data_IF_400808079133
#
_entry.id   IF_400808079133
#
_cell.length_a   1.000
_cell.length_b   1.000
_cell.length_c   1.000
_cell.angle_alpha   90.00
_cell.angle_beta   90.00
_cell.angle_gamma   90.00
#
_symmetry.space_group_name_H-M   'P 1'
#
loop_
_entity.id
_entity.type
_entity.pdbx_description
1 polymer ?
#
# COMPACT_ATOMS: atom_id res chain seq x y z
N UNK A 1 -19.69 -14.88 18.85
CA UNK A 1 -19.30 -14.03 19.29
C UNK A 1 -19.54 -13.73 20.95
N UNK A 2 -18.36 -13.54 21.62
CA UNK A 2 -18.12 -13.49 23.02
C UNK A 2 -17.66 -12.08 23.71
N UNK A 3 -18.52 -11.39 23.51
CA UNK A 3 -18.11 -9.38 23.96
C UNK A 3 -18.54 -10.15 25.75
N UNK A 4 -17.54 -9.68 26.82
CA UNK A 4 -17.93 -10.57 27.52
C UNK A 4 -18.77 -9.41 28.66
N UNK A 5 -19.35 -9.59 29.61
CA UNK A 5 -20.82 -8.47 30.31
C UNK A 5 -19.99 -7.62 30.92
N UNK A 6 -18.78 -7.57 31.19
CA UNK A 6 -17.91 -7.06 32.01
C UNK A 6 -17.31 -5.71 31.35
N UNK A 7 -16.49 -5.75 30.16
CA UNK A 7 -16.79 -5.02 29.18
C UNK A 7 -17.87 -3.97 28.83
N UNK A 8 -18.53 -4.35 28.57
CA UNK A 8 -20.33 -3.38 28.44
C UNK A 8 -20.34 -2.39 29.47
N UNK A 9 -19.87 -3.57 30.68
CA UNK A 9 -20.21 -2.51 32.24
C UNK A 9 -19.26 -1.33 32.31
N UNK A 10 -17.92 -1.74 31.93
CA UNK A 10 -16.91 -0.42 32.13
C UNK A 10 -17.18 0.65 31.11
N UNK A 11 -17.05 0.12 29.85
CA UNK A 11 -17.33 1.19 28.69
C UNK A 11 -19.11 1.96 29.54
N UNK A 12 -20.14 1.43 29.60
CA UNK A 12 -21.45 1.64 30.49
C UNK A 12 -21.04 3.19 30.88
N UNK A 13 -20.70 2.66 31.94
CA UNK A 13 -20.02 3.37 33.70
C UNK A 13 -19.13 4.47 32.99
N UNK A 14 -18.51 4.82 32.28
CA UNK A 14 -17.36 5.74 31.57
C UNK A 14 -18.49 6.51 30.77
N UNK A 15 -19.03 6.12 30.03
CA UNK A 15 -20.22 6.69 29.14
C UNK A 15 -20.99 7.89 29.98
N UNK A 16 -21.39 7.33 30.93
CA UNK A 16 -22.67 8.18 32.57
C UNK A 16 -21.87 9.10 33.07
N UNK A 17 -20.14 8.53 33.14
CA UNK A 17 -19.25 9.43 33.88
C UNK A 17 -19.06 10.84 33.19
N UNK A 18 -19.21 10.57 32.09
CA UNK A 18 -18.23 11.87 30.45
C UNK A 18 -19.56 12.16 29.66
N UNK A 19 -20.92 11.96 30.51
CA UNK A 19 -22.11 12.85 29.69
C UNK A 19 -22.09 13.88 30.42
N UNK A 20 -21.48 15.09 28.86
CA UNK A 20 -21.59 16.56 29.04
C UNK A 20 -20.40 16.99 28.47
N UNK A 21 -19.24 15.54 28.56
CA UNK A 21 -17.90 16.34 27.50
C UNK A 21 -17.76 15.47 25.85
N UNK A 22 -18.85 15.89 25.47
CA UNK A 22 -18.90 15.42 24.20
C UNK A 22 -17.81 15.61 22.69
N UNK A 23 -16.73 16.46 22.74
CA UNK A 23 -16.02 17.09 22.05
C UNK A 23 -14.46 15.66 22.60
N UNK A 24 -13.75 15.61 23.21
CA UNK A 24 -13.14 14.86 23.47
C UNK A 24 -13.46 13.44 23.02
N UNK A 25 -13.87 12.74 23.45
CA UNK A 25 -14.58 11.62 23.67
C UNK A 25 -14.57 11.47 21.97
N UNK A 26 -15.26 11.81 21.65
CA UNK A 26 -15.22 11.38 19.72
C UNK A 26 -13.73 11.33 19.05
N UNK A 27 -13.09 11.91 19.20
CA UNK A 27 -11.72 11.88 18.98
C UNK A 27 -10.94 10.77 19.10
N UNK A 28 -10.74 9.85 20.58
CA UNK A 28 -9.74 9.03 20.93
C UNK A 28 -10.99 7.74 21.41
N UNK A 29 -10.35 6.96 21.08
CA UNK A 29 -11.04 5.44 21.34
C UNK A 29 -9.69 4.46 22.18
N UNK A 30 -10.67 3.45 22.40
CA UNK A 30 -9.63 2.62 23.66
C UNK A 30 -9.65 1.02 22.65
N UNK A 31 -8.28 0.44 22.94
CA UNK A 31 -7.68 -0.90 22.52
C UNK A 31 -8.92 -1.71 23.36
N UNK A 32 -9.81 -2.33 22.10
CA UNK A 32 -10.91 -4.01 23.23
C UNK A 32 -9.88 -5.11 22.95
N UNK A 33 -9.46 -5.63 21.62
CA UNK A 33 -8.74 -6.49 21.38
C UNK A 33 -7.47 -6.01 20.53
N UNK A 34 -6.58 -7.10 20.40
CA UNK A 34 -5.50 -6.70 19.53
C UNK A 34 -5.18 -7.67 19.26
N UNK A 35 -4.69 -8.95 17.83
CA UNK A 35 -4.38 -10.04 17.95
C UNK A 35 -3.96 -10.29 16.39
N UNK A 36 -2.94 -10.74 15.45
CA UNK A 36 -2.74 -10.72 14.81
C UNK A 36 -2.42 -9.67 13.67
N UNK A 37 -2.29 -8.29 14.30
CA UNK A 37 -1.40 -7.13 13.28
C UNK A 37 -3.52 -6.52 13.26
N UNK A 38 -4.51 -7.00 14.34
CA UNK A 38 -5.72 -5.97 14.04
C UNK A 38 -5.94 -5.84 15.59
N UNK A 39 -5.84 -4.61 15.70
CA UNK A 39 -7.00 -3.69 16.58
C UNK A 39 -8.70 -3.42 16.52
N UNK A 40 -9.55 -3.83 17.55
CA UNK A 40 -10.81 -3.61 17.52
C UNK A 40 -10.65 -2.44 18.68
N UNK A 41 -11.42 -1.06 18.46
CA UNK A 41 -10.92 -0.18 18.89
C UNK A 41 -12.46 0.34 19.19
N UNK A 42 -12.55 0.63 20.14
CA UNK A 42 -14.28 1.52 21.03
C UNK A 42 -14.06 2.52 20.96
N UNK A 43 -15.06 3.49 20.34
CA UNK A 43 -15.31 5.04 20.44
C UNK A 43 -14.71 5.42 18.95
N UNK A 44 -13.71 6.11 18.65
CA UNK A 44 -13.30 6.73 17.20
C UNK A 44 -14.40 7.40 16.47
N UNK A 45 -15.30 7.60 17.25
CA UNK A 45 -16.66 8.20 16.66
C UNK A 45 -16.73 8.78 15.30
N UNK A 46 -15.92 10.06 14.93
CA UNK A 46 -15.70 10.45 13.60
C UNK A 46 -14.57 9.86 12.89
N UNK A 47 -13.91 8.93 12.97
CA UNK A 47 -12.85 8.27 11.92
C UNK A 47 -13.58 8.13 10.75
N UNK A 48 -12.71 8.02 9.56
CA UNK A 48 -13.15 7.95 8.39
C UNK A 48 -12.61 6.88 7.66
N UNK A 49 -13.22 5.65 6.91
CA UNK A 49 -12.55 4.76 6.20
C UNK A 49 -11.10 5.32 5.32
N UNK A 50 -10.22 4.33 6.07
CA UNK A 50 -8.68 4.75 5.30
C UNK A 50 -7.94 5.88 6.23
N UNK A 51 -8.61 6.09 7.20
CA UNK A 51 -8.12 7.11 8.25
C UNK A 51 -6.76 6.47 8.91
N UNK A 52 -5.35 7.14 9.22
CA UNK A 52 -4.50 6.36 9.77
C UNK A 52 -4.95 6.93 11.36
N UNK A 53 -4.71 6.50 12.16
CA UNK A 53 -4.16 6.29 13.73
C UNK A 53 -3.24 5.77 14.25
N UNK A 54 -3.05 6.24 15.98
CA UNK A 54 -1.82 6.53 16.23
C UNK A 54 -2.55 5.84 17.78
N UNK A 55 -1.38 4.83 17.91
CA UNK A 55 -1.46 4.23 19.30
C UNK A 55 -0.12 4.52 20.18
N UNK A 56 0.03 4.05 21.08
CA UNK A 56 1.20 4.19 22.25
C UNK A 56 1.98 3.73 22.05
N UNK A 57 3.38 4.85 21.94
CA UNK A 57 4.58 4.55 21.34
C UNK A 57 4.83 4.89 19.71
N UNK A 58 4.05 5.41 18.97
CA UNK A 58 3.69 5.89 18.01
C UNK A 58 3.42 4.68 17.23
N UNK A 59 3.32 3.97 17.26
CA UNK A 59 2.92 2.66 15.85
C UNK A 59 1.51 3.47 15.88
N UNK A 60 1.43 3.25 14.74
CA UNK A 60 0.51 3.70 13.42
C UNK A 60 -0.53 2.80 12.79
N UNK A 61 -1.70 2.90 12.53
CA UNK A 61 -2.88 2.00 11.54
C UNK A 61 -3.72 2.47 10.95
N UNK A 62 -4.24 1.92 10.60
CA UNK A 62 -5.54 2.52 9.71
C UNK A 62 -7.10 1.59 9.75
N UNK A 63 -7.88 2.57 9.96
CA UNK A 63 -9.45 2.21 10.19
C UNK A 63 -9.53 1.51 8.62
N UNK A 64 -10.17 0.54 8.43
CA UNK A 64 -10.64 -0.66 7.48
C UNK A 64 -12.25 -1.13 8.03
N UNK A 65 -12.51 -1.16 8.76
CA UNK A 65 -14.05 -1.36 9.34
C UNK A 65 -14.75 -0.39 10.06
N UNK A 66 -16.19 -0.17 10.12
CA UNK A 66 -16.36 1.28 10.83
C UNK A 66 -17.51 0.08 11.34
N UNK A 67 -17.84 -0.76 12.47
CA UNK A 67 -19.28 -1.18 12.92
C UNK A 67 -19.61 0.29 13.74
N UNK A 68 -21.27 -0.21 14.22
CA UNK A 68 -21.40 0.69 15.13
C UNK A 68 -20.83 0.95 16.42
N UNK A 69 -20.33 -0.18 16.91
CA UNK A 69 -20.18 0.00 18.68
C UNK A 69 -18.36 -0.42 18.65
N UNK A 70 -17.50 -0.75 17.29
CA UNK A 70 -15.89 -0.82 17.26
C UNK A 70 -15.49 -0.18 15.91
N UNK A 71 -14.37 0.01 15.77
CA UNK A 71 -13.92 0.51 14.23
C UNK A 71 -12.50 -0.69 14.33
N UNK A 72 -12.29 -1.65 13.59
CA UNK A 72 -11.20 -2.26 13.19
C UNK A 72 -10.01 -1.82 12.68
N UNK A 73 -9.06 -1.38 13.09
CA UNK A 73 -8.26 -0.68 12.98
C UNK A 73 -6.85 -2.20 13.05
N UNK A 74 -6.24 -1.50 11.48
CA UNK A 74 -5.16 -2.71 10.60
C UNK A 74 -3.59 -1.84 11.15
N UNK A 75 -3.34 -2.63 12.39
CA UNK A 75 -1.71 -1.97 12.72
C UNK A 75 -0.61 -2.36 11.52
N UNK A 76 -0.17 -0.70 11.48
CA UNK A 76 1.35 -0.83 10.48
C UNK A 76 2.37 -1.17 11.93
N UNK A 77 3.06 -2.30 11.41
CA UNK A 77 4.41 -2.81 12.39
C UNK A 77 4.04 -3.70 13.13
N UNK A 78 4.78 -3.31 14.13
CA UNK A 78 4.35 -4.23 15.47
C UNK A 78 3.65 -4.31 16.46
N UNK A 79 2.78 -5.02 16.66
CA UNK A 79 1.66 -5.18 17.26
C UNK A 79 1.92 -5.43 19.58
N UNK A 80 3.39 -5.62 18.86
CA UNK A 80 3.65 -6.24 20.41
C UNK A 80 3.53 -5.24 21.76
N UNK A 81 3.95 -4.07 21.67
CA UNK A 81 3.95 -3.02 22.35
C UNK A 81 2.38 -2.12 22.29
N UNK A 82 1.01 -2.87 21.62
CA UNK A 82 -0.26 -2.85 22.11
C UNK A 82 -1.07 -3.48 23.06
N UNK A 83 -1.38 -3.08 24.32
CA UNK A 83 -2.32 -4.04 24.89
C UNK A 83 -4.06 -3.29 24.74
N UNK A 84 -5.02 -4.40 25.24
CA UNK A 84 -5.91 -4.12 25.70
C UNK A 84 -6.53 -2.78 26.84
N UNK A 85 -7.14 -2.01 26.46
CA UNK A 85 -7.35 -0.81 27.50
C UNK A 85 -6.67 0.39 27.25
N UNK A 86 -5.39 0.07 25.93
CA UNK A 86 -4.91 0.92 25.35
C UNK A 86 -5.31 2.41 24.33
N UNK A 87 -4.85 3.67 24.89
CA UNK A 87 -5.59 4.54 24.31
C UNK A 87 -5.42 4.72 22.63
N UNK A 88 -6.17 4.72 21.55
CA UNK A 88 -5.67 5.20 20.11
C UNK A 88 -6.41 6.30 20.11
N UNK A 89 -5.67 7.00 18.97
CA UNK A 89 -6.40 8.69 18.45
C UNK A 89 -5.96 8.53 17.09
N UNK A 90 -6.96 9.54 16.65
CA UNK A 90 -7.12 9.85 15.65
C UNK A 90 -6.31 11.26 14.72
N UNK A 91 -5.85 10.66 13.32
CA UNK A 91 -4.80 12.17 13.16
C UNK A 91 -5.42 12.66 12.59
N UNK A 92 -7.11 12.49 11.76
CA UNK A 92 -7.71 13.43 11.07
C UNK A 92 -7.16 12.93 9.81
N UNK A 93 -5.98 12.37 8.98
CA UNK A 93 -5.10 12.06 7.89
C UNK A 93 -5.80 10.89 7.57
N UNK A 94 -6.28 10.44 5.98
CA UNK A 94 -5.97 9.44 5.44
C UNK A 94 -4.78 9.36 4.71
N UNK A 95 -4.40 7.58 4.90
CA UNK A 95 -3.28 7.49 4.78
C UNK A 95 -2.91 7.87 2.82
N UNK A 96 -1.78 8.36 3.58
CA UNK A 96 -0.58 9.12 2.76
C UNK A 96 1.02 8.72 2.46
N UNK A 97 1.66 9.13 1.60
CA UNK A 97 3.07 8.55 1.31
C UNK A 97 4.05 10.10 1.00
N UNK A 98 4.41 9.56 1.68
CA UNK A 98 5.96 11.23 0.69
C UNK A 98 6.22 10.81 -0.70
N UNK A 99 5.94 11.76 -1.29
CA UNK A 99 6.62 11.89 -3.01
C UNK A 99 7.54 12.83 -3.51
N UNK A 100 8.38 12.49 -4.26
CA UNK A 100 9.21 13.30 -4.41
C UNK A 100 10.58 12.76 -5.06
N UNK A 101 11.61 12.90 -6.05
CA UNK A 101 13.03 12.79 -6.17
C UNK A 101 13.51 13.08 -5.23
N UNK A 102 14.64 11.72 -4.89
CA UNK A 102 16.09 11.39 -4.17
C UNK A 102 15.71 11.42 -2.72
N UNK A 103 16.73 11.05 -1.97
CA UNK A 103 16.40 10.86 0.08
C UNK A 103 15.40 11.82 0.09
N UNK A 104 14.41 11.23 1.13
CA UNK A 104 13.29 10.96 1.71
C UNK A 104 13.35 12.57 2.20
N UNK A 105 13.68 13.57 1.84
CA UNK A 105 13.03 14.56 1.49
C UNK A 105 11.70 14.94 0.83
N UNK A 106 10.40 14.29 1.08
CA UNK A 106 9.54 14.77 -0.33
C UNK A 106 9.15 16.42 0.04
N UNK A 107 9.35 16.83 -0.96
CA UNK A 107 8.00 17.80 -1.45
C UNK A 107 6.58 18.15 -1.12
N UNK A 108 6.25 16.89 -1.29
CA UNK A 108 4.70 16.76 -1.21
C UNK A 108 4.24 15.22 -0.87
N UNK A 109 2.71 15.46 -0.05
CA UNK A 109 2.22 14.18 0.30
C UNK A 109 1.01 13.67 -0.91
N UNK A 110 1.37 12.36 -0.74
CA UNK A 110 -0.22 12.56 -1.68
C UNK A 110 -0.95 11.10 -1.21
N UNK A 111 -2.12 11.24 -1.17
CA UNK A 111 -3.05 9.95 -0.56
C UNK A 111 -2.91 8.68 -1.58
N UNK A 112 -2.71 7.75 -0.74
CA UNK A 112 -2.53 6.05 -2.07
C UNK A 112 -4.08 6.03 -2.30
N UNK A 113 -4.92 6.28 -2.20
CA UNK A 113 -6.38 5.69 -2.77
C UNK A 113 -7.04 6.71 -3.20
N UNK A 114 -6.68 7.14 -4.95
CA UNK A 114 -7.11 8.55 -5.53
C UNK A 114 -7.83 7.38 -6.41
N UNK A 115 -9.07 8.27 -7.17
CA UNK A 115 -10.08 7.68 -8.23
C UNK A 115 -8.81 8.56 -9.41
N UNK A 116 -8.73 7.10 -10.25
CA UNK A 116 -7.72 6.96 -11.88
C UNK A 116 -8.81 8.42 -12.45
N UNK A 117 -7.81 8.77 -13.64
CA UNK A 117 -8.38 9.65 -14.58
C UNK A 117 -9.48 8.83 -15.39
N UNK A 118 -10.46 9.69 -15.39
CA UNK A 118 -11.66 9.29 -16.65
C UNK A 118 -11.39 9.38 -17.57
N UNK A 119 -12.23 9.10 -18.97
CA UNK A 119 -11.82 8.62 -20.38
C UNK A 119 -11.56 9.64 -20.70
N UNK A 120 -11.77 11.12 -20.67
CA UNK A 120 -11.24 12.37 -21.42
C UNK A 120 -10.18 12.46 -20.89
N UNK A 121 -9.58 12.34 -20.00
CA UNK A 121 -7.96 13.26 -19.92
C UNK A 121 -6.95 12.06 -20.44
N UNK A 122 -7.57 10.80 -20.51
CA UNK A 122 -6.47 10.07 -21.72
C UNK A 122 -6.80 10.13 -22.62
N UNK A 123 -4.98 9.71 -23.47
CA UNK A 123 -4.72 9.77 -24.47
C UNK A 123 -4.42 8.17 -25.13
N UNK A 124 -4.80 7.64 -26.38
CA UNK A 124 -4.07 6.40 -26.63
C UNK A 124 -2.67 6.35 -26.31
N UNK A 125 -2.02 4.95 -26.27
CA UNK A 125 -0.77 4.76 -25.83
C UNK A 125 -0.15 4.26 -27.57
N UNK A 126 0.83 5.77 -27.64
CA UNK A 126 1.21 6.15 -29.20
C UNK A 126 2.97 5.89 -29.09
N UNK A 127 3.25 6.00 -27.30
CA UNK A 127 5.12 6.05 -28.11
C UNK A 127 5.41 4.50 -26.97
N UNK A 128 6.65 3.73 -27.81
CA UNK A 128 6.99 3.09 -27.36
C UNK A 128 7.75 3.03 -25.51
N UNK A 129 7.54 1.90 -24.89
CA UNK A 129 8.47 2.16 -23.50
C UNK A 129 9.30 0.10 -23.97
N UNK A 130 10.61 0.87 -24.29
CA UNK A 130 11.49 -0.06 -24.75
C UNK A 130 12.15 -0.90 -23.27
N UNK A 131 12.22 -2.31 -23.54
CA UNK A 131 12.16 -3.62 -22.19
C UNK A 131 14.31 -3.66 -22.75
N UNK A 132 14.15 -3.75 -23.70
CA UNK A 132 15.58 -3.95 -23.75
C UNK A 132 15.56 -5.93 -24.33
N UNK A 133 14.07 -6.44 -24.59
CA UNK A 133 13.83 -7.51 -24.91
C UNK A 133 13.81 -8.13 -26.12
N UNK A 134 14.40 -8.79 -27.03
CA UNK A 134 13.72 -8.53 -28.22
C UNK A 134 12.95 -9.51 -28.50
N UNK A 135 12.42 -10.53 -27.65
CA UNK A 135 11.14 -11.16 -27.73
C UNK A 135 9.94 -10.14 -27.40
N UNK A 136 10.42 -9.79 -26.42
CA UNK A 136 9.06 -8.39 -25.94
C UNK A 136 8.96 -7.20 -27.33
N UNK A 137 9.90 -6.60 -27.01
CA UNK A 137 9.88 -5.47 -28.01
C UNK A 137 9.78 -5.70 -29.09
N UNK A 138 10.01 -7.22 -29.68
CA UNK A 138 9.50 -7.38 -31.23
C UNK A 138 8.39 -8.06 -31.38
N UNK A 139 7.66 -8.96 -30.24
CA UNK A 139 6.11 -9.69 -30.70
C UNK A 139 5.06 -9.14 -29.92
N UNK A 140 5.37 -8.25 -28.65
CA UNK A 140 4.59 -8.05 -27.54
C UNK A 140 4.81 -6.31 -27.27
N UNK A 141 5.40 -5.93 -28.21
CA UNK A 141 5.72 -4.35 -27.57
C UNK A 141 4.63 -3.40 -26.23
N UNK A 142 5.56 -3.22 -25.25
CA UNK A 142 4.59 -2.52 -24.37
C UNK A 142 4.89 -0.77 -24.92
N UNK A 143 3.87 -0.13 -24.73
CA UNK A 143 3.96 1.03 -24.61
C UNK A 143 3.25 1.96 -23.61
N UNK A 144 3.93 3.37 -23.39
CA UNK A 144 4.22 4.10 -22.09
C UNK A 144 2.26 4.57 -21.82
N UNK A 145 1.74 4.39 -20.64
CA UNK A 145 0.55 3.79 -20.53
C UNK A 145 -0.31 2.44 -20.77
N UNK A 146 0.41 1.95 -21.35
CA UNK A 146 0.07 0.34 -21.51
C UNK A 146 0.38 -0.41 -19.83
N UNK A 147 -0.83 -1.02 -19.61
CA UNK A 147 -0.38 -2.48 -18.29
C UNK A 147 -0.49 -3.45 -19.04
N UNK A 148 0.98 -4.39 -19.03
CA UNK A 148 1.24 -5.41 -19.51
C UNK A 148 1.61 -6.58 -18.10
N UNK A 149 0.31 -7.38 -18.34
CA UNK A 149 1.02 -8.89 -17.29
C UNK A 149 2.13 -9.93 -17.46
N UNK A 150 3.21 -9.87 -16.72
CA UNK A 150 4.42 -11.04 -16.61
C UNK A 150 3.56 -12.01 -15.68
N UNK A 151 2.85 -13.07 -16.53
CA UNK A 151 2.46 -14.80 -15.59
C UNK A 151 3.33 -15.54 -16.07
N UNK A 152 3.35 -16.14 -14.95
CA UNK A 152 4.66 -17.56 -15.44
C UNK A 152 4.51 -17.89 -13.72
N UNK A 153 5.56 -19.39 -14.17
CA UNK A 153 5.69 -20.11 -12.48
C UNK A 153 6.82 -19.61 -11.84
N UNK A 154 7.13 -20.29 -10.38
CA UNK A 154 8.54 -19.73 -10.40
C UNK A 154 9.54 -20.23 -10.78
N UNK A 155 10.46 -19.24 -10.91
CA UNK A 155 11.93 -19.16 -11.16
C UNK A 155 11.79 -19.08 -12.93
N UNK A 156 10.36 -19.04 -13.46
CA UNK A 156 10.54 -17.89 -14.82
C UNK A 156 11.05 -17.60 -15.11
N UNK A 157 12.02 -16.70 -14.54
CA UNK A 157 12.28 -15.28 -15.00
C UNK A 157 11.57 -13.92 -14.97
N UNK A 158 10.40 -13.81 -14.35
CA UNK A 158 9.34 -12.96 -14.38
C UNK A 158 10.30 -11.38 -14.22
N UNK A 159 10.98 -11.53 -12.45
CA UNK A 159 11.78 -10.88 -11.77
C UNK A 159 12.79 -10.13 -12.78
N UNK A 160 13.56 -10.64 -13.29
CA UNK A 160 14.62 -10.42 -14.34
C UNK A 160 14.06 -9.54 -15.61
N UNK A 161 12.95 -10.00 -16.03
CA UNK A 161 12.26 -9.04 -16.88
C UNK A 161 12.07 -8.18 -16.80
N UNK A 162 11.09 -7.99 -15.59
CA UNK A 162 11.27 -6.50 -14.83
C UNK A 162 12.68 -5.79 -14.83
N UNK A 163 13.49 -6.31 -14.30
CA UNK A 163 15.34 -5.84 -13.96
C UNK A 163 15.70 -5.23 -15.26
N UNK A 164 15.75 -6.24 -15.99
CA UNK A 164 15.99 -5.75 -17.05
C UNK A 164 15.36 -4.58 -18.24
N UNK A 165 14.05 -4.90 -18.08
CA UNK A 165 13.26 -3.45 -18.58
C UNK A 165 13.97 -2.12 -17.35
N UNK A 166 13.68 -2.41 -16.20
CA UNK A 166 14.11 -1.02 -15.49
C UNK A 166 15.83 -0.62 -15.61
N UNK A 167 16.92 -1.88 -16.16
CA UNK A 167 17.95 -1.00 -16.67
C UNK A 167 18.23 -0.95 -18.08
N UNK A 168 17.26 -1.13 -18.75
CA UNK A 168 16.67 -0.83 -20.12
C UNK A 168 16.73 1.35 -20.18
N UNK A 169 16.38 1.93 -19.05
CA UNK A 169 16.11 2.80 -18.98
C UNK A 169 17.25 4.28 -19.03
N UNK A 170 17.89 3.91 -18.62
CA UNK A 170 19.35 4.24 -18.18
C UNK A 170 20.07 5.23 -19.16
N UNK A 171 19.91 4.72 -20.45
CA UNK A 171 20.12 5.83 -21.58
C UNK A 171 18.75 7.19 -22.05
N UNK A 172 17.74 6.75 -21.52
CA UNK A 172 16.79 8.03 -21.55
C UNK A 172 16.68 8.81 -20.11
N UNK A 173 17.36 7.95 -19.20
CA UNK A 173 17.08 8.88 -18.16
C UNK A 173 19.05 9.24 -17.80
N UNK A 174 19.46 9.22 -18.77
CA UNK A 174 21.27 10.02 -18.96
C UNK A 174 20.51 11.34 -19.43
N UNK A 175 19.52 11.24 -20.91
CA UNK A 175 19.30 12.54 -21.04
C UNK A 175 19.11 13.56 -20.49
N UNK A 176 19.21 14.58 -21.22
CA UNK A 176 19.24 16.25 -20.52
C UNK A 176 17.53 16.69 -20.28
N UNK A 177 16.23 15.56 -21.29
CA UNK A 177 15.81 15.97 -21.77
C UNK A 177 14.41 15.30 -20.22
N UNK A 178 14.03 16.27 -19.34
CA UNK A 178 12.87 15.86 -18.59
C UNK A 178 12.07 15.12 -18.91
N UNK A 179 11.15 15.23 -20.01
CA UNK A 179 9.79 14.88 -20.66
C UNK A 179 10.06 13.35 -21.16
N UNK A 180 11.57 13.26 -21.57
CA UNK A 180 12.02 12.06 -22.42
C UNK A 180 12.56 10.77 -21.16
N UNK A 181 12.46 11.20 -19.98
CA UNK A 181 12.69 10.55 -18.58
C UNK A 181 11.85 9.48 -18.40
N UNK A 182 12.32 8.40 -17.30
CA UNK A 182 11.14 7.56 -16.96
C UNK A 182 11.61 6.97 -16.53
N UNK A 183 11.12 7.28 -14.91
CA UNK A 183 11.28 7.01 -13.41
C UNK A 183 10.67 5.54 -13.03
N UNK A 184 11.52 4.77 -12.93
CA UNK A 184 10.64 3.33 -12.74
C UNK A 184 10.93 3.52 -11.15
N UNK A 185 9.59 2.28 -10.80
CA UNK A 185 9.26 2.47 -9.14
C UNK A 185 9.38 0.78 -9.04
N UNK A 186 9.59 -0.12 -8.41
CA UNK A 186 9.78 -1.18 -8.16
C UNK A 186 9.14 -1.66 -6.84
N UNK A 187 7.80 -2.12 -6.91
CA UNK A 187 6.85 -2.43 -5.26
C UNK A 187 7.81 -4.24 -5.13
N UNK A 188 8.53 -4.46 -4.00
CA UNK A 188 8.40 -5.67 -3.87
C UNK A 188 7.42 -6.08 -2.31
N UNK A 189 6.44 -6.95 -3.03
CA UNK A 189 5.47 -7.71 -2.13
C UNK A 189 5.64 -9.25 -1.65
N UNK A 190 5.71 -9.37 0.03
CA UNK A 190 5.98 -10.18 0.12
C UNK A 190 7.12 -11.00 -0.58
N UNK A 191 8.21 -10.69 -0.35
CA UNK A 191 9.35 -11.22 -1.04
C UNK A 191 10.20 -11.57 0.03
N UNK A 192 11.62 -12.52 -0.25
CA UNK A 192 12.53 -12.72 0.92
C UNK A 192 12.92 -11.17 0.74
N UNK A 193 13.68 -11.15 1.88
CA UNK A 193 14.80 -9.63 2.10
C UNK A 193 15.95 -9.81 1.22
N UNK A 194 16.59 -11.18 1.31
CA UNK A 194 17.82 -11.17 0.55
C UNK A 194 17.23 -10.85 -0.58
N UNK A 195 16.30 -11.58 -1.18
CA UNK A 195 15.86 -11.53 -2.58
C UNK A 195 15.85 -9.74 -3.29
N UNK A 196 15.21 -9.39 -2.61
CA UNK A 196 15.00 -8.09 -2.68
C UNK A 196 16.48 -6.57 -2.39
N UNK A 197 17.09 -7.17 -1.74
CA UNK A 197 18.67 -6.54 -1.08
C UNK A 197 19.66 -7.10 -2.71
N UNK A 198 19.33 -8.44 -3.52
CA UNK A 198 20.08 -8.75 -4.62
C UNK A 198 19.57 -7.81 -5.71
N UNK A 199 17.78 -7.51 -5.62
CA UNK A 199 17.92 -6.73 -6.78
C UNK A 199 18.34 -5.36 -6.79
N UNK A 200 18.28 -4.87 -5.59
CA UNK A 200 18.54 -3.61 -5.27
C UNK A 200 20.36 -3.55 -5.57
N UNK A 201 21.08 -4.21 -4.87
CA UNK A 201 22.33 -4.62 -5.42
C UNK A 201 22.77 -4.51 -7.12
N UNK A 202 21.93 -4.81 -7.27
CA UNK A 202 22.29 -5.00 -9.75
C UNK A 202 21.81 -3.88 -9.54
N UNK A 203 21.05 -3.10 -9.44
CA UNK A 203 20.50 -1.65 -9.94
C UNK A 203 21.63 -0.66 -9.36
N UNK A 204 22.45 -0.92 -8.01
CA UNK A 204 22.95 0.16 -7.60
C UNK A 204 24.74 0.09 -8.43
N UNK A 205 24.46 -1.49 -8.74
CA UNK A 205 25.75 -1.56 -9.80
C UNK A 205 25.92 -1.34 -11.28
N UNK A 206 24.60 -1.24 -11.52
CA UNK A 206 24.63 -1.15 -13.04
C UNK A 206 23.87 1.10 -13.06
N UNK A 207 23.97 1.52 -12.06
CA UNK A 207 23.76 2.85 -11.97
C UNK A 207 22.17 3.42 -11.98
N UNK A 208 21.61 2.12 -12.20
CA UNK A 208 20.03 2.23 -12.10
C UNK A 208 19.30 2.74 -10.86
N UNK A 209 19.70 3.28 -9.72
CA UNK A 209 18.84 3.71 -8.74
C UNK A 209 18.57 5.11 -8.55
N UNK A 210 19.48 5.42 -9.05
CA UNK A 210 19.20 7.07 -9.72
C UNK A 210 18.31 7.43 -10.08
N UNK A 211 17.26 7.03 -11.28
CA UNK A 211 16.14 6.88 -11.63
C UNK A 211 14.87 5.76 -11.22
N UNK A 212 15.53 5.53 -9.97
CA UNK A 212 14.93 3.93 -9.00
C UNK A 212 13.94 4.44 -7.89
N UNK A 213 12.77 3.87 -8.06
CA UNK A 213 12.23 4.02 -6.34
C UNK A 213 11.95 2.42 -6.00
N UNK A 214 12.23 1.98 -4.76
CA UNK A 214 12.19 0.97 -4.76
C UNK A 214 11.23 0.69 -2.89
N UNK A 215 10.07 0.03 -2.90
CA UNK A 215 9.05 0.20 -2.16
C UNK A 215 9.31 -1.75 -1.86
N UNK A 216 9.60 -1.70 -0.47
CA UNK A 216 9.87 -3.16 0.06
C UNK A 216 8.65 -3.23 1.18
N UNK A 217 7.64 -3.92 1.16
CA UNK A 217 7.05 -4.62 2.13
C UNK A 217 7.57 -6.58 1.86
N UNK A 218 8.35 -7.01 3.01
CA UNK A 218 8.94 -7.96 2.44
C UNK A 218 7.47 -8.94 3.13
N UNK A 219 7.99 -10.73 3.08
CA UNK A 219 7.59 -11.81 3.72
C UNK A 219 7.45 -11.48 5.18
N UNK A 220 8.30 -10.74 6.32
CA UNK A 220 8.65 -11.02 7.26
C UNK A 220 7.41 -9.22 8.10
N UNK A 221 7.19 -8.74 7.13
CA UNK A 221 6.70 -7.55 6.89
C UNK A 221 4.77 -7.93 7.49
N UNK A 222 3.92 -7.09 8.25
CA UNK A 222 2.42 -7.66 8.63
C UNK A 222 1.92 -7.67 7.30
N UNK A 223 1.04 -8.30 7.15
CA UNK A 223 0.01 -8.38 5.79
C UNK A 223 -0.73 -7.25 5.67
N UNK A 224 -0.78 -5.73 6.34
CA UNK A 224 -1.02 -4.08 6.23
C UNK A 224 0.13 -3.76 5.26
N UNK A 225 1.39 -3.92 5.65
CA UNK A 225 2.03 -3.39 4.69
C UNK A 225 1.80 -3.95 3.65
N UNK A 226 2.33 -5.11 3.41
CA UNK A 226 1.97 -6.28 1.66
C UNK A 226 0.82 -5.36 1.12
N UNK A 227 -0.50 -5.34 1.80
CA UNK A 227 -1.00 -5.19 0.89
C UNK A 227 -1.11 -3.52 0.86
N UNK A 228 -0.71 -2.77 1.24
CA UNK A 228 -0.68 -1.31 0.95
C UNK A 228 0.26 -0.70 -0.12
N UNK A 229 1.69 -1.72 -0.41
CA UNK A 229 2.34 -1.12 -0.67
C UNK A 229 2.74 -1.04 -2.40
N UNK A 230 1.67 -2.05 -3.06
CA UNK A 230 1.09 -1.20 -4.15
C UNK A 230 0.91 -0.02 -4.22
N UNK A 231 -0.33 0.33 -3.62
CA UNK A 231 -1.01 1.80 -3.87
C UNK A 231 0.10 3.00 -3.18
N UNK A 232 1.34 2.55 -2.34
CA UNK A 232 2.14 3.98 -2.00
C UNK A 232 3.01 3.53 -3.24
N UNK A 233 3.35 2.82 -4.14
CA UNK A 233 3.85 2.79 -5.03
C UNK A 233 3.49 3.28 -6.49
N UNK A 234 1.68 3.24 -6.44
CA UNK A 234 1.04 3.84 -7.46
C UNK A 234 1.39 5.64 -7.64
N UNK A 235 0.70 5.96 -6.03
CA UNK A 235 1.11 7.46 -5.67
C UNK A 235 2.52 7.84 -5.58
N UNK A 236 3.88 7.36 -6.14
CA UNK A 236 4.55 7.71 -6.15
C UNK A 236 4.90 7.83 -7.92
N UNK A 237 3.98 6.93 -8.59
CA UNK A 237 4.63 6.61 -9.84
C UNK A 237 3.20 7.72 -10.15
N UNK A 238 2.06 7.86 -9.58
CA UNK A 238 1.29 9.62 -10.32
C UNK A 238 1.91 10.60 -10.00
N UNK A 239 2.71 10.98 -9.38
CA UNK A 239 3.05 12.05 -9.18
C UNK A 239 3.73 12.51 -10.51
N UNK A 240 4.95 11.07 -11.07
CA UNK A 240 5.62 12.00 -12.19
C UNK A 240 4.94 11.99 -13.82
N UNK A 241 3.59 10.90 -13.32
CA UNK A 241 2.73 11.21 -14.43
C UNK A 241 1.77 12.24 -14.25
N UNK A 242 1.62 13.09 -13.27
CA UNK A 242 0.81 13.91 -13.29
C UNK A 242 1.35 15.32 -13.36
N UNK A 243 3.07 15.58 -13.57
CA UNK A 243 3.92 16.20 -13.32
C UNK A 243 4.42 16.02 -14.95
N UNK A 244 4.43 15.23 -15.77
CA UNK A 244 4.66 15.77 -17.35
C UNK A 244 5.67 15.24 -17.88
N UNK A 245 5.82 13.79 -16.76
CA UNK A 245 7.08 12.78 -17.00
C UNK A 245 6.40 11.45 -17.12
N UNK A 246 7.16 10.94 -17.10
CA UNK A 246 6.91 8.90 -17.51
C UNK A 246 7.77 8.25 -16.23
N UNK A 247 6.60 7.25 -16.08
CA UNK A 247 7.21 6.58 -15.23
C UNK A 247 6.33 4.55 -15.62
N UNK A 248 7.47 4.20 -14.75
CA UNK A 248 7.68 2.69 -15.38
C UNK A 248 7.10 2.02 -13.88
N UNK A 249 5.93 1.13 -13.57
CA UNK A 249 5.61 0.62 -12.29
C UNK A 249 5.59 -1.18 -12.31
N UNK A 250 6.43 -2.01 -11.79
CA UNK A 250 6.68 -3.03 -11.15
C UNK A 250 5.98 -3.69 -10.35
N UNK A 251 4.97 -3.84 -9.90
CA UNK A 251 4.42 -4.94 -8.65
C UNK A 251 4.95 -6.37 -8.97
N UNK A 252 6.02 -6.76 -7.83
CA UNK A 252 6.47 -8.21 -7.98
C UNK A 252 6.01 -8.70 -5.88
N UNK A 253 4.95 -9.02 -5.74
CA UNK A 253 4.23 -9.85 -6.82
C UNK A 253 2.43 -9.56 -6.30
N UNK A 254 1.65 -9.21 -6.92
CA UNK A 254 0.14 -8.68 -6.67
C UNK A 254 -0.50 -10.47 -6.61
N UNK A 255 0.24 -11.48 -6.40
CA UNK A 255 -0.65 -12.55 -6.42
C UNK A 255 -0.45 -12.90 -4.54
N UNK A 256 0.94 -12.23 -4.16
CA UNK A 256 0.96 -12.36 -2.74
C UNK A 256 0.10 -10.70 -2.24
N UNK A 257 -0.28 -9.89 -2.92
CA UNK A 257 -0.79 -8.66 -2.17
C UNK A 257 -2.15 -8.96 -2.13
N UNK A 258 -2.71 -10.33 -2.58
CA UNK A 258 -4.13 -10.94 -2.91
C UNK A 258 -3.86 -11.73 -1.63
N UNK A 259 -3.08 -12.65 -1.46
CA UNK A 259 -2.89 -13.20 -0.10
C UNK A 259 -2.82 -12.34 1.28
N UNK A 260 -2.45 -11.16 1.15
CA UNK A 260 -2.32 -10.10 2.43
C UNK A 260 -3.87 -9.81 2.52
N UNK A 261 -4.35 -9.31 1.55
CA UNK A 261 -5.78 -8.67 1.39
C UNK A 261 -7.06 -9.80 1.97
N UNK A 262 -6.68 -11.17 1.63
CA UNK A 262 -7.37 -12.02 1.99
C UNK A 262 -7.14 -12.59 3.56
N UNK A 263 -6.03 -12.43 3.97
CA UNK A 263 -5.90 -12.83 5.81
C UNK A 263 -6.39 -11.59 6.25
N UNK A 264 -6.05 -10.01 5.91
CA UNK A 264 -6.64 -8.80 6.16
C UNK A 264 -8.83 -9.51 6.66
N UNK A 265 -9.05 -9.92 5.05
CA UNK A 265 -10.56 -9.55 5.58
C UNK A 265 -11.29 -10.53 6.43
N UNK A 266 -10.31 -11.69 6.62
CA UNK A 266 -10.75 -13.16 7.42
C UNK A 266 -10.62 -12.54 8.90
N UNK A 267 -9.42 -11.81 9.09
CA UNK A 267 -9.38 -11.60 10.64
C UNK A 267 -9.90 -10.06 10.54
N UNK A 268 -10.50 -9.38 10.22
CA UNK A 268 -11.69 -8.70 10.01
C UNK A 268 -13.09 -9.45 10.10
N UNK A 269 -13.67 -10.44 10.07
CA UNK A 269 -14.39 -11.67 9.99
C UNK A 269 -14.95 -11.05 8.58
N UNK A 270 -14.47 -10.62 7.76
CA UNK A 270 -15.52 -10.80 6.73
C UNK A 270 -15.99 -11.97 5.91
N UNK A 271 -16.80 -11.94 5.23
CA UNK A 271 -17.24 -13.38 4.65
C UNK A 271 -16.53 -13.33 3.09
N UNK A 272 -16.19 -14.72 3.43
CA UNK A 272 -15.17 -15.12 2.09
C UNK A 272 -15.79 -15.78 1.15
N UNK A 273 -15.27 -15.33 -0.27
CA UNK A 273 -15.97 -16.05 -1.43
C UNK A 273 -15.25 -17.27 -2.04
N UNK A 274 -14.60 -17.60 -3.26
CA UNK A 274 -13.74 -18.56 -4.04
C UNK A 274 -12.54 -18.28 -2.90
N UNK A 275 -12.01 -19.78 -3.15
CA UNK A 275 -10.70 -19.87 -2.55
C UNK A 275 -10.28 -18.66 -1.40
N UNK A 276 -11.37 -18.49 -0.65
CA UNK A 276 -11.12 -17.77 0.67
C UNK A 276 -11.01 -16.04 0.65
N UNK A 277 -10.83 -15.89 -0.82
CA UNK A 277 -10.84 -14.12 -0.82
C UNK A 277 -11.73 -13.86 -0.68
N UNK A 278 -11.82 -12.75 -0.45
CA UNK A 278 -12.95 -11.55 -0.16
C UNK A 278 -13.92 -11.20 -1.48
N UNK A 279 -14.79 -11.08 -1.83
CA UNK A 279 -15.83 -10.94 -2.57
C UNK A 279 -15.19 -9.61 -3.65
N UNK A 280 -14.64 -8.99 -3.00
CA UNK A 280 -13.80 -7.65 -3.86
C UNK A 280 -12.27 -8.30 -3.93
N UNK A 281 -12.16 -8.93 -4.24
CA UNK A 281 -10.23 -9.17 -4.80
C UNK A 281 -10.23 -8.05 -5.90
N UNK A 282 -11.22 -8.80 -7.07
CA UNK A 282 -11.05 -8.22 -8.34
C UNK A 282 -10.99 -6.18 -7.78
N UNK A 283 -12.25 -6.10 -7.46
CA UNK A 283 -11.89 -4.42 -7.14
C UNK A 283 -10.96 -4.29 -6.66
N UNK A 284 -9.64 -4.80 -5.66
CA UNK A 284 -8.78 -4.53 -5.25
C UNK A 284 -7.63 -4.31 -6.86
N UNK A 285 -7.75 -5.06 -7.29
CA UNK A 285 -6.58 -4.83 -8.41
C UNK A 285 -7.13 -4.70 -9.72
N UNK A 286 -8.19 -3.77 -9.80
CA UNK A 286 -8.72 -3.25 -11.26
C UNK A 286 -8.62 -1.54 -10.92
N UNK A 287 -8.71 -1.05 -9.66
CA UNK A 287 -8.57 0.03 -8.91
C UNK A 287 -6.87 0.74 -8.56
N UNK A 288 -6.23 0.00 -8.41
CA UNK A 288 -4.82 -0.13 -8.34
C UNK A 288 -4.48 0.34 -10.32
#
# INVERSE_FOLDING_TARGET
MDIRAAEISAILKDQIKNFGQEAEVSEVGQVLSIGDGIARVYGLDNVQYGEMVEFPGGVRGMALNLENDSVGVVVFGSDRGIAEGDTVKRTGAIVDVPVGKGPIVAEKRSRVDVKAPGIIPRKSVHEPMQTGIKSIDALIPVGRGQRELIIGDRQTGKTAVALDAILNQKPINASGDEKQKLYCVYVAVGQKRSTVAQFVKVLEEQGALEYSIIIAATASDPAPMQFLAPFAGCAMGEYFRDNGMHALIVYDDLSKQAVAYRQMSLLLRRPPGREAYPGDVFYLHSRL
#
